data_IF_793609816096
#
_entry.id   IF_793609816096
#
_cell.length_a   1.000
_cell.length_b   1.000
_cell.length_c   1.000
_cell.angle_alpha   90.00
_cell.angle_beta   90.00
_cell.angle_gamma   90.00
#
_symmetry.space_group_name_H-M   'P 1'
#
loop_
_entity.id
_entity.type
_entity.pdbx_description
1 polymer ?
#
# COMPACT_ATOMS: atom_id res chain seq x y z
N UNK A 1 50.64 11.76 -22.98
CA UNK A 1 49.32 11.61 -22.34
C UNK A 1 49.14 10.93 -21.79
N UNK A 2 49.39 10.29 -20.07
CA UNK A 2 48.94 9.28 -19.68
C UNK A 2 47.05 9.03 -19.53
N UNK A 3 46.64 7.59 -20.07
CA UNK A 3 45.81 7.54 -19.69
C UNK A 3 45.50 6.79 -18.17
N UNK A 4 44.99 7.50 -17.35
CA UNK A 4 44.53 7.03 -16.10
C UNK A 4 44.32 5.75 -16.51
N UNK A 5 44.54 5.20 -15.66
CA UNK A 5 43.57 3.52 -16.07
C UNK A 5 42.43 3.63 -14.85
N UNK A 6 40.91 3.59 -15.42
CA UNK A 6 39.41 3.38 -14.97
C UNK A 6 39.80 2.21 -13.37
N UNK A 7 39.87 3.21 -12.36
CA UNK A 7 39.90 2.50 -11.09
C UNK A 7 38.40 1.39 -11.13
N UNK A 8 38.40 0.49 -11.06
CA UNK A 8 37.18 -0.64 -11.33
C UNK A 8 35.83 -0.41 -10.13
N UNK A 9 35.02 0.23 -10.82
CA UNK A 9 33.97 0.44 -9.60
C UNK A 9 33.86 -0.04 -8.82
N UNK A 10 33.05 0.37 -7.15
CA UNK A 10 33.07 -0.65 -6.77
C UNK A 10 31.69 -1.31 -6.71
N UNK A 11 31.90 -2.60 -5.98
CA UNK A 11 30.34 -3.41 -6.18
C UNK A 11 29.30 -2.49 -5.61
N UNK A 12 28.16 -2.95 -6.27
CA UNK A 12 26.75 -1.93 -5.41
C UNK A 12 26.26 -3.14 -4.40
N UNK A 13 25.93 -2.60 -3.74
CA UNK A 13 25.76 -3.22 -2.84
C UNK A 13 24.04 -4.04 -2.94
N UNK A 14 23.74 -4.75 -3.03
CA UNK A 14 22.52 -5.42 -3.27
C UNK A 14 21.65 -6.29 -2.12
N UNK A 15 22.04 -6.44 -0.99
CA UNK A 15 21.32 -6.75 0.11
C UNK A 15 20.42 -6.21 1.26
N UNK A 16 20.33 -4.84 0.60
CA UNK A 16 19.32 -3.89 0.99
C UNK A 16 18.23 -3.72 0.11
N UNK A 17 18.67 -3.70 -1.57
CA UNK A 17 17.64 -4.22 -2.31
C UNK A 17 17.03 -5.25 -2.29
N UNK A 18 17.53 -6.24 -1.89
CA UNK A 18 16.89 -7.95 -1.90
C UNK A 18 16.03 -7.63 -0.78
N UNK A 19 16.64 -7.44 0.74
CA UNK A 19 15.10 -6.78 1.42
C UNK A 19 13.87 -6.48 1.41
N UNK A 20 14.37 -4.71 0.75
CA UNK A 20 13.69 -4.33 0.30
C UNK A 20 11.99 -5.21 -0.80
N UNK A 21 12.58 -6.04 -1.53
CA UNK A 21 12.17 -6.63 -2.74
C UNK A 21 11.09 -7.58 -1.74
N UNK A 22 11.90 -8.33 -1.05
CA UNK A 22 11.36 -9.77 0.19
C UNK A 22 10.51 -8.64 1.09
N UNK A 23 10.41 -7.74 1.56
CA UNK A 23 9.11 -6.51 2.26
C UNK A 23 8.03 -6.06 1.36
N UNK A 24 8.50 -5.54 0.05
CA UNK A 24 7.26 -5.54 -0.90
C UNK A 24 6.61 -6.46 -1.38
N UNK A 25 7.54 -7.89 -1.57
CA UNK A 25 6.28 -9.13 -1.62
C UNK A 25 5.75 -9.38 -0.55
N UNK A 26 5.94 -9.13 0.82
CA UNK A 26 5.46 -9.74 2.05
C UNK A 26 3.87 -8.80 2.19
N UNK A 27 4.43 -7.63 1.72
CA UNK A 27 3.28 -6.24 1.83
C UNK A 27 2.15 -6.56 0.73
N UNK A 28 2.51 -6.95 -0.12
CA UNK A 28 1.77 -7.41 -1.54
C UNK A 28 0.60 -8.47 -1.31
N UNK A 29 1.08 -9.67 -0.54
CA UNK A 29 0.94 -10.33 0.25
C UNK A 29 -0.32 -11.06 1.30
N UNK A 30 -0.04 -9.57 1.67
CA UNK A 30 -0.97 -9.29 3.12
C UNK A 30 -1.70 -8.03 2.57
N UNK A 31 -1.84 -7.44 1.13
CA UNK A 31 -2.96 -6.73 0.82
C UNK A 31 -3.48 -7.54 0.33
N UNK A 32 -3.38 -8.54 -0.83
CA UNK A 32 -4.34 -9.66 -1.20
C UNK A 32 -5.00 -10.08 -0.33
N UNK A 33 -4.44 -10.45 0.74
CA UNK A 33 -5.29 -10.76 1.81
C UNK A 33 -5.98 -10.03 2.58
N UNK A 34 -5.94 -9.16 2.69
CA UNK A 34 -6.74 -8.36 2.94
C UNK A 34 -7.57 -7.84 2.15
N UNK A 35 -7.72 -7.87 1.07
CA UNK A 35 -8.32 -7.45 0.01
C UNK A 35 -9.71 -8.85 -0.11
N UNK A 36 -9.18 -10.00 -0.08
CA UNK A 36 -9.71 -11.17 -0.17
C UNK A 36 -10.86 -11.15 1.10
N UNK A 37 -10.83 -10.66 2.13
CA UNK A 37 -10.86 -10.65 3.33
C UNK A 37 -12.31 -9.66 3.42
N UNK A 38 -11.73 -8.14 2.79
CA UNK A 38 -12.81 -7.42 2.70
C UNK A 38 -14.10 -7.92 1.37
N UNK A 39 -13.83 -8.45 0.50
CA UNK A 39 -14.69 -9.10 -0.43
C UNK A 39 -15.61 -10.28 -0.06
N UNK A 40 -15.15 -11.02 1.28
CA UNK A 40 -15.89 -12.18 2.16
C UNK A 40 -16.66 -11.54 2.88
N UNK A 41 -16.33 -10.44 3.40
CA UNK A 41 -17.01 -9.28 4.43
C UNK A 41 -18.10 -8.36 3.39
N UNK A 42 -17.86 -8.12 2.24
CA UNK A 42 -18.89 -7.72 1.36
C UNK A 42 -19.82 -8.76 0.94
N UNK A 43 -19.82 -9.89 0.62
CA UNK A 43 -20.69 -10.87 0.33
C UNK A 43 -21.61 -11.23 1.78
N UNK A 44 -21.54 -11.04 3.15
CA UNK A 44 -21.75 -10.80 3.95
C UNK A 44 -21.28 -12.37 4.91
N UNK A 45 -19.85 -12.47 4.71
CA UNK A 45 -19.68 -13.85 5.24
C UNK A 45 -18.69 -12.65 6.75
N UNK A 46 -18.23 -13.65 7.50
CA UNK A 46 -17.26 -13.64 8.69
C UNK A 46 -16.02 -13.29 8.34
N UNK A 47 -15.44 -12.31 8.87
CA UNK A 47 -13.72 -11.87 9.13
C UNK A 47 -13.11 -13.01 9.64
N UNK A 48 -11.82 -13.45 9.49
CA UNK A 48 -10.28 -13.95 10.36
C UNK A 48 -9.95 -12.85 11.28
N UNK A 49 -9.98 -11.45 10.54
CA UNK A 49 -9.95 -10.29 11.32
C UNK A 49 -10.87 -9.92 12.39
N UNK A 50 -11.95 -10.06 12.15
CA UNK A 50 -13.16 -9.70 13.10
C UNK A 50 -12.88 -10.60 14.20
N UNK A 51 -12.33 -10.24 15.15
CA UNK A 51 -12.25 -11.12 16.44
C UNK A 51 -13.08 -10.72 17.61
N UNK A 52 -13.19 -8.95 17.80
CA UNK A 52 -13.92 -8.59 18.96
C UNK A 52 -14.36 -6.86 18.61
N UNK A 53 -15.56 -6.61 19.10
CA UNK A 53 -15.44 -5.00 18.96
C UNK A 53 -14.50 -4.12 19.15
N UNK A 54 -13.30 -4.58 19.67
CA UNK A 54 -12.14 -3.61 19.88
C UNK A 54 -11.01 -3.87 19.20
N UNK A 55 -10.73 -5.33 18.69
CA UNK A 55 -10.06 -5.96 17.68
C UNK A 55 -10.60 -6.00 16.16
N UNK A 56 -11.47 -5.48 15.85
CA UNK A 56 -11.68 -5.17 14.32
C UNK A 56 -11.67 -4.96 12.85
N UNK A 57 -11.26 -6.01 12.27
CA UNK A 57 -11.30 -5.48 10.51
C UNK A 57 -12.00 -4.67 9.79
N UNK A 58 -13.30 -5.08 10.58
CA UNK A 58 -14.36 -5.02 9.37
C UNK A 58 -15.01 -3.34 9.62
N UNK A 59 -14.98 -3.10 11.07
CA UNK A 59 -15.30 -1.71 11.52
C UNK A 59 -14.10 -0.68 10.66
N UNK A 60 -12.91 -0.78 10.55
CA UNK A 60 -11.87 0.06 9.77
C UNK A 60 -12.25 0.42 8.68
N UNK A 61 -12.63 -1.12 7.13
CA UNK A 61 -13.18 -1.48 6.12
C UNK A 61 -13.95 -0.64 5.69
N UNK A 62 -15.37 -0.21 6.94
CA UNK A 62 -16.79 0.15 6.64
C UNK A 62 -16.81 1.23 7.09
N UNK A 63 -15.53 2.15 7.35
CA UNK A 63 -15.51 3.29 7.83
C UNK A 63 -15.84 4.60 6.16
N UNK A 64 -16.38 5.15 6.90
CA UNK A 64 -16.29 6.75 5.86
C UNK A 64 -15.37 6.84 5.56
N UNK A 65 -13.99 7.16 6.20
CA UNK A 65 -12.74 7.19 5.46
C UNK A 65 -12.69 6.09 4.31
N UNK A 66 -12.70 4.85 4.74
CA UNK A 66 -12.36 3.87 3.77
C UNK A 66 -13.07 3.73 2.45
N UNK A 67 -14.51 4.54 2.79
CA UNK A 67 -15.54 4.22 1.62
C UNK A 67 -15.13 5.69 1.08
N UNK A 68 -14.85 6.87 1.66
CA UNK A 68 -14.49 7.79 0.55
C UNK A 68 -13.30 7.36 -0.26
N UNK A 69 -12.26 6.85 0.40
CA UNK A 69 -10.94 6.45 -0.68
C UNK A 69 -11.57 5.16 -1.84
N UNK A 70 -12.34 4.29 -1.23
CA UNK A 70 -12.72 3.75 -2.84
C UNK A 70 -13.54 4.37 -3.38
N UNK A 71 -14.72 5.05 -3.17
CA UNK A 71 -15.49 6.24 -4.29
C UNK A 71 -14.69 7.10 -5.08
N UNK A 72 -13.42 7.63 -4.31
CA UNK A 72 -12.78 8.52 -5.49
C UNK A 72 -11.70 7.82 -6.36
N UNK A 73 -11.44 6.98 -5.53
CA UNK A 73 -10.03 6.49 -6.29
C UNK A 73 -10.21 5.29 -7.12
N UNK A 74 -11.71 4.48 -7.13
CA UNK A 74 -12.28 3.12 -7.45
C UNK A 74 -11.09 2.15 -6.53
N UNK A 75 -10.86 2.34 -5.83
CA UNK A 75 -9.72 1.13 -5.45
C UNK A 75 -10.20 1.00 -3.90
N UNK A 76 -10.32 0.07 -3.34
CA UNK A 76 -10.43 -0.31 -1.77
C UNK A 76 -9.02 0.24 -1.21
N UNK A 77 -9.00 0.74 -0.20
CA UNK A 77 -7.32 0.79 0.79
C UNK A 77 -6.33 -0.42 0.79
N UNK A 78 -7.26 -1.84 0.93
CA UNK A 78 -6.17 -3.04 0.53
C UNK A 78 -5.59 -3.40 -0.75
N UNK A 79 -6.58 -2.52 -1.66
CA UNK A 79 -5.67 -2.35 -3.03
C UNK A 79 -5.23 -1.54 -3.19
N UNK A 80 -5.05 -0.04 -2.59
CA UNK A 80 -3.48 0.75 -2.77
C UNK A 80 -2.85 0.06 -2.23
N UNK A 81 -2.82 -0.42 -0.94
CA UNK A 81 -1.61 -1.35 -0.44
C UNK A 81 -0.59 -2.33 -1.41
N UNK A 82 -2.26 -2.33 -2.73
CA UNK A 82 -1.31 -4.03 -2.85
C UNK A 82 -0.95 -3.01 -4.14
N UNK A 83 -1.14 -2.04 -4.43
CA UNK A 83 -0.65 -0.97 -5.75
C UNK A 83 1.22 -0.04 -5.13
N UNK A 84 1.39 0.14 -3.70
CA UNK A 84 2.43 0.28 -2.87
C UNK A 84 3.33 -0.98 -3.03
N UNK A 85 2.64 -1.80 -2.68
CA UNK A 85 3.79 -3.40 -2.97
C UNK A 85 4.20 -3.65 -3.94
N UNK A 86 3.33 -3.74 -5.04
CA UNK A 86 3.58 -3.93 -6.55
C UNK A 86 5.08 -2.65 -6.99
N UNK A 87 4.57 -2.15 -6.32
CA UNK A 87 5.73 -0.33 -6.96
C UNK A 87 6.55 -0.81 -6.01
N UNK A 88 6.63 -0.97 -4.74
CA UNK A 88 7.76 -1.45 -4.09
C UNK A 88 9.04 -3.01 -4.98
N UNK A 89 8.10 -4.20 -5.29
CA UNK A 89 8.94 -4.63 -5.66
C UNK A 89 9.38 -4.78 -7.09
N UNK A 90 8.56 -3.88 -7.79
CA UNK A 90 8.76 -3.04 -9.37
C UNK A 90 10.27 -2.64 -9.43
N UNK A 91 10.49 -1.17 -8.19
CA UNK A 91 11.64 -0.62 -8.19
C UNK A 91 12.87 -1.35 -7.61
N UNK A 92 12.34 -1.94 -6.42
CA UNK A 92 14.12 -3.28 -5.92
C UNK A 92 14.14 -4.43 -7.04
N UNK A 93 13.76 -4.39 -7.94
CA UNK A 93 13.68 -5.46 -9.15
C UNK A 93 14.39 -4.77 -10.07
N UNK A 94 14.26 -3.33 -10.25
CA UNK A 94 14.60 -2.72 -10.86
C UNK A 94 15.98 -2.36 -10.73
N UNK A 95 16.41 -2.31 -9.17
CA UNK A 95 17.44 -1.45 -8.62
C UNK A 95 18.56 -2.82 -8.63
N UNK A 96 18.28 -4.30 -8.98
CA UNK A 96 18.64 -5.28 -8.56
C UNK A 96 19.29 -5.54 -10.41
N UNK A 97 17.96 -5.80 -11.23
CA UNK A 97 18.52 -5.75 -12.32
C UNK A 97 19.77 -4.90 -12.92
N UNK A 98 19.07 -3.56 -12.46
CA UNK A 98 20.79 -2.23 -13.00
C UNK A 98 22.02 -2.67 -12.29
N UNK A 99 21.94 -3.01 -11.27
CA UNK A 99 22.71 -3.12 -9.76
C UNK A 99 23.86 -4.96 -11.25
N UNK A 100 22.98 -5.67 -11.15
CA UNK A 100 23.61 -7.11 -12.66
C UNK A 100 24.10 -6.53 -13.55
N UNK A 101 23.20 -5.48 -14.32
CA UNK A 101 24.08 -4.80 -15.44
C UNK A 101 24.88 -3.95 -15.07
N UNK A 102 25.58 -3.43 -14.29
CA UNK A 102 25.95 -2.22 -13.84
C UNK A 102 26.28 -1.25 -14.46
N UNK A 103 24.83 -0.88 -14.27
CA UNK A 103 23.81 0.31 -14.55
C UNK A 103 24.00 0.96 -13.35
N UNK A 104 23.73 2.77 -13.61
CA UNK A 104 23.61 3.84 -12.11
C UNK A 104 22.38 2.92 -11.88
N UNK A 105 22.16 2.29 -10.01
CA UNK A 105 21.35 2.41 -9.58
C UNK A 105 20.86 3.57 -8.72
N UNK A 106 21.26 4.85 -9.36
CA UNK A 106 20.59 5.86 -8.22
C UNK A 106 19.06 6.30 -8.37
N UNK A 107 18.48 5.85 -9.58
CA UNK A 107 17.11 6.62 -10.32
C UNK A 107 16.00 5.39 -9.24
N UNK A 108 16.40 4.16 -8.92
CA UNK A 108 15.35 3.19 -8.41
C UNK A 108 16.09 3.40 -6.70
N UNK A 109 17.26 3.51 -6.46
CA UNK A 109 17.69 3.64 -4.97
C UNK A 109 16.23 4.86 -4.41
N UNK A 110 16.48 5.94 -4.73
CA UNK A 110 15.95 7.19 -5.13
C UNK A 110 13.98 7.14 -4.95
N UNK A 111 13.87 6.11 -6.05
CA UNK A 111 12.94 6.32 -6.14
C UNK A 111 11.69 5.23 -4.79
N UNK A 112 12.80 4.59 -4.45
CA UNK A 112 12.23 3.47 -3.48
C UNK A 112 12.34 4.04 -1.94
N UNK A 113 13.09 5.52 -1.70
CA UNK A 113 13.35 5.76 -0.96
C UNK A 113 11.99 6.90 -0.75
N UNK A 114 11.70 7.23 -2.00
CA UNK A 114 10.24 8.47 -2.35
C UNK A 114 9.03 7.49 -1.36
N UNK A 115 9.02 6.56 -2.65
CA UNK A 115 7.72 5.24 -1.83
C UNK A 115 7.79 5.39 -0.49
N UNK A 116 8.93 4.89 0.19
CA UNK A 116 8.99 5.12 1.42
C UNK A 116 8.38 6.40 2.29
N UNK A 117 9.15 7.38 1.65
CA UNK A 117 8.47 8.75 2.47
C UNK A 117 7.19 8.17 2.29
N UNK A 118 6.46 8.00 0.99
CA UNK A 118 4.85 8.09 1.00
C UNK A 118 4.59 6.57 1.44
N UNK A 119 4.80 5.65 1.93
CA UNK A 119 4.14 4.87 2.90
C UNK A 119 4.17 5.26 4.36
N UNK A 120 5.48 5.93 5.05
CA UNK A 120 5.38 6.22 6.48
C UNK A 120 4.08 7.34 6.25
N UNK A 121 3.93 7.79 5.46
CA UNK A 121 2.50 8.89 5.20
C UNK A 121 1.48 8.61 5.07
N UNK A 122 1.13 7.06 4.39
CA UNK A 122 0.37 6.87 4.41
C UNK A 122 -0.17 6.21 5.64
N UNK A 123 0.50 5.42 6.22
CA UNK A 123 0.92 4.76 7.64
C UNK A 123 -0.23 5.91 8.58
N UNK A 124 1.02 6.70 8.44
CA UNK A 124 0.07 8.18 9.19
C UNK A 124 -1.24 8.44 9.55
N UNK A 125 -1.40 8.27 8.40
CA UNK A 125 -3.26 9.14 7.55
C UNK A 125 -3.87 7.82 8.32
N UNK A 126 -3.84 6.82 7.87
CA UNK A 126 -3.94 5.26 7.95
C UNK A 126 -4.57 5.31 9.36
N UNK A 127 -3.53 5.13 10.26
CA UNK A 127 -3.33 4.53 11.75
C UNK A 127 -4.16 5.73 12.52
N UNK A 128 -4.27 7.44 12.35
CA UNK A 128 -5.07 8.44 13.02
C UNK A 128 -6.30 8.02 12.11
N UNK A 129 -7.06 7.81 11.20
CA UNK A 129 -8.18 7.28 10.76
C UNK A 129 -8.64 6.03 11.80
N UNK A 130 -8.27 5.13 11.60
CA UNK A 130 -8.50 4.03 12.67
C UNK A 130 -8.65 4.46 14.13
N UNK A 131 -7.65 5.14 14.84
CA UNK A 131 -7.86 5.48 16.21
C UNK A 131 -9.19 6.43 15.67
N UNK A 132 -9.71 6.97 15.30
CA UNK A 132 -10.80 8.25 15.51
C UNK A 132 -12.08 6.82 15.40
N UNK A 133 -12.53 5.80 14.92
CA UNK A 133 -13.07 4.85 14.53
C UNK A 133 -12.98 4.25 16.04
N UNK A 134 -12.20 4.00 16.72
CA UNK A 134 -11.26 3.61 18.18
C UNK A 134 -11.33 2.03 18.25
N UNK A 135 -10.42 1.57 17.22
CA UNK A 135 -11.06 -0.02 16.99
C UNK A 135 -9.08 -0.25 16.45
N UNK A 136 -8.74 -1.72 16.91
CA UNK A 136 -7.58 -1.62 15.95
C UNK A 136 -7.41 -3.21 15.33
N UNK A 137 -7.22 -3.11 13.81
CA UNK A 137 -7.23 -3.44 13.04
C UNK A 137 -5.80 -4.60 12.92
N UNK A 138 -6.03 -6.19 13.37
CA UNK A 138 -4.02 -6.63 13.36
C UNK A 138 -3.54 -6.96 11.97
N UNK A 139 -4.34 -7.07 10.81
CA UNK A 139 -3.71 -6.87 9.95
C UNK A 139 -2.90 -5.25 8.81
N UNK A 140 -3.78 -4.29 9.30
CA UNK A 140 -3.49 -3.12 9.13
C UNK A 140 -2.22 -2.85 9.70
N UNK A 141 -2.07 -3.46 11.07
CA UNK A 141 -0.52 -2.98 12.16
C UNK A 141 0.37 -3.97 11.71
N UNK A 142 0.14 -5.09 11.13
CA UNK A 142 0.51 -5.92 9.91
C UNK A 142 1.82 -4.98 8.78
N UNK A 143 0.65 -4.25 8.29
CA UNK A 143 1.10 -3.24 6.55
C UNK A 143 1.91 -2.20 7.71
N UNK A 144 1.52 -1.36 8.44
CA UNK A 144 2.30 -0.36 9.24
C UNK A 144 3.83 -1.20 9.65
N UNK A 145 4.21 -1.90 10.29
CA UNK A 145 5.43 -2.37 10.37
C UNK A 145 5.91 -2.98 9.35
N UNK A 146 5.34 -3.88 8.30
CA UNK A 146 6.09 -3.94 6.87
C UNK A 146 6.35 -2.44 6.27
N UNK A 147 5.57 -1.84 6.46
CA UNK A 147 6.47 -0.35 5.55
C UNK A 147 6.94 0.42 6.23
N UNK A 148 7.00 0.61 7.67
CA UNK A 148 8.02 0.63 8.56
C UNK A 148 9.21 0.31 8.32
N UNK A 149 9.39 -0.95 8.50
CA UNK A 149 10.72 -1.75 7.99
C UNK A 149 11.15 -1.56 6.70
N UNK A 150 10.33 -1.18 5.40
CA UNK A 150 10.57 -0.87 4.48
C UNK A 150 11.38 0.66 4.50
N UNK A 151 10.99 1.68 5.06
CA UNK A 151 11.21 2.83 4.97
C UNK A 151 12.68 3.06 5.60
N UNK A 152 13.07 2.11 6.72
CA UNK A 152 14.23 1.71 7.71
C UNK A 152 15.37 0.73 6.86
N UNK A 153 15.02 0.54 5.64
CA UNK A 153 15.83 -0.06 4.76
C UNK A 153 15.98 0.48 3.48
N UNK A 154 14.98 1.79 3.43
CA UNK A 154 15.38 2.38 2.16
C UNK A 154 16.36 3.49 2.54
N UNK A 155 16.08 3.85 3.65
CA UNK A 155 17.03 4.91 4.06
C UNK A 155 18.39 4.66 4.69
N UNK A 156 18.44 3.52 5.36
CA UNK A 156 19.52 2.80 5.87
C UNK A 156 20.38 1.89 5.10
N UNK A 157 19.71 1.38 4.97
CA UNK A 157 20.46 0.16 3.13
C UNK A 157 20.79 0.17 2.10
N UNK A 158 20.42 1.26 1.61
CA UNK A 158 20.53 1.52 0.44
C UNK A 158 21.69 2.74 0.05
N UNK A 159 22.82 2.47 -0.64
CA UNK A 159 23.84 3.72 -0.91
C UNK A 159 23.36 4.85 -1.62
N UNK A 160 24.55 5.68 -1.00
CA UNK A 160 24.21 7.33 -1.95
C UNK A 160 23.04 8.47 -0.69
N UNK A 161 23.31 9.15 -1.96
CA UNK A 161 22.66 11.07 -0.85
C UNK A 161 20.84 10.14 -0.58
N UNK A 162 20.24 10.66 0.82
CA UNK A 162 18.83 10.35 1.14
C UNK A 162 18.14 10.65 -0.14
N UNK A 163 18.36 12.21 -0.59
CA UNK A 163 17.41 12.55 -1.51
C UNK A 163 18.00 12.62 -3.03
N UNK A 164 17.15 13.01 -4.20
CA UNK A 164 17.58 12.86 -5.00
C UNK A 164 18.10 14.24 -5.46
N UNK A 165 19.71 14.65 -6.36
CA UNK A 165 20.22 15.75 -6.63
C UNK A 165 19.73 16.52 -7.86
N UNK A 166 19.57 17.68 -8.14
CA UNK A 166 18.93 18.41 -8.80
C UNK A 166 18.76 18.20 -10.46
N UNK A 167 19.91 17.22 -10.74
CA UNK A 167 19.59 16.59 -12.12
C UNK A 167 19.05 15.51 -11.80
N UNK A 168 18.79 14.68 -11.49
CA UNK A 168 18.50 12.94 -10.99
C UNK A 168 16.82 12.92 -11.16
N UNK A 169 16.60 14.14 -11.02
CA UNK A 169 14.74 13.99 -10.55
C UNK A 169 14.27 13.29 -11.08
N UNK A 170 14.18 13.93 -12.89
CA UNK A 170 13.71 13.14 -13.99
C UNK A 170 13.70 11.87 -14.36
N UNK A 171 14.66 11.34 -14.30
CA UNK A 171 15.23 9.64 -14.59
C UNK A 171 14.03 9.16 -13.26
N UNK A 172 14.35 9.78 -11.64
CA UNK A 172 13.68 8.94 -10.70
C UNK A 172 12.31 8.80 -10.59
N UNK A 173 11.61 10.60 -10.66
CA UNK A 173 10.43 10.11 -11.19
C UNK A 173 9.68 9.68 -12.18
N UNK A 174 10.72 9.53 -13.65
CA UNK A 174 9.68 8.65 -14.56
C UNK A 174 9.06 7.13 -14.41
N UNK A 175 10.56 6.48 -13.54
CA UNK A 175 10.66 5.32 -13.29
C UNK A 175 9.56 4.98 -11.83
N UNK A 176 9.91 5.81 -11.07
CA UNK A 176 8.60 5.71 -9.58
C UNK A 176 7.30 6.27 -10.12
N UNK A 177 6.89 7.27 -10.75
CA UNK A 177 5.73 7.15 -11.01
C UNK A 177 5.45 6.37 -12.19
N UNK A 178 6.15 5.93 -12.89
CA UNK A 178 5.60 4.73 -14.21
C UNK A 178 5.63 3.64 -13.76
N UNK A 179 6.31 3.10 -12.67
CA UNK A 179 6.10 1.98 -12.25
C UNK A 179 4.32 1.71 -11.35
N UNK A 180 4.21 3.10 -10.23
CA UNK A 180 3.13 2.87 -9.53
C UNK A 180 1.98 2.96 -10.80
N UNK A 181 2.17 4.31 -11.79
CA UNK A 181 0.85 4.22 -12.73
C UNK A 181 0.61 2.97 -13.10
N UNK A 182 1.48 2.12 -13.69
CA UNK A 182 1.64 0.48 -14.38
C UNK A 182 -0.01 -0.34 -12.93
N UNK A 183 0.89 0.07 -11.92
CA UNK A 183 0.41 -0.77 -11.24
C UNK A 183 -1.12 -0.51 -10.71
N UNK A 184 -1.10 0.87 -10.73
CA UNK A 184 -2.30 1.67 -10.21
C UNK A 184 -3.25 0.98 -11.15
N UNK A 185 -3.12 1.36 -12.07
CA UNK A 185 -4.11 1.29 -13.90
C UNK A 185 -4.14 -0.31 -13.49
N UNK A 186 -3.40 -1.43 -13.53
CA UNK A 186 -3.76 -2.69 -13.56
C UNK A 186 -4.70 -3.42 -12.03
N UNK A 187 -5.03 -2.48 -11.24
CA UNK A 187 -5.69 -2.71 -9.96
C UNK A 187 -7.00 -2.00 -9.96
N UNK A 188 -7.17 -0.84 -11.55
CA UNK A 188 -8.67 -0.05 -11.42
C UNK A 188 -9.52 -1.30 -11.63
N UNK A 189 -9.21 -2.14 -12.38
CA UNK A 189 -10.56 -3.13 -13.11
C UNK A 189 -10.86 -4.29 -11.76
N UNK A 190 -10.09 -4.95 -11.01
CA UNK A 190 -10.44 -5.49 -9.98
C UNK A 190 -11.20 -4.41 -8.69
N UNK A 191 -10.65 -3.08 -8.82
CA UNK A 191 -11.06 -2.54 -7.76
C UNK A 191 -12.25 -1.71 -7.48
N UNK A 192 -12.62 -1.27 -9.20
CA UNK A 192 -14.55 -1.08 -9.14
C UNK A 192 -15.09 -2.34 -8.91
N UNK A 193 -14.74 -3.40 -9.36
CA UNK A 193 -15.59 -4.63 -9.37
C UNK A 193 -15.63 -5.02 -7.82
N UNK A 194 -14.69 -4.13 -6.77
CA UNK A 194 -15.12 -4.53 -5.48
C UNK A 194 -16.25 -3.74 -4.96
N UNK A 195 -17.04 -4.64 -4.29
CA UNK A 195 -18.73 -3.83 -3.75
C UNK A 195 -17.84 -2.98 -2.51
N UNK A 196 -18.94 -1.73 -2.59
CA UNK A 196 -18.84 -0.89 -2.06
C UNK A 196 -19.35 -1.10 -0.16
N UNK A 197 -19.44 -0.26 0.79
CA UNK A 197 -19.90 -0.57 2.21
C UNK A 197 -21.65 -0.39 1.80
N UNK A 198 -22.01 -1.27 2.31
CA UNK A 198 -23.72 -1.14 2.62
C UNK A 198 -23.55 0.70 3.37
N UNK A 199 -24.71 1.30 2.59
CA UNK A 199 -24.88 2.74 3.60
C UNK A 199 -25.59 2.30 4.37
N UNK A 200 -25.54 3.16 5.73
CA UNK A 200 -26.05 3.49 6.81
C UNK A 200 -27.67 3.51 6.37
N UNK A 201 -28.61 2.72 6.98
CA UNK A 201 -29.59 2.58 6.32
C UNK A 201 -30.65 1.68 5.85
N UNK A 202 -29.82 1.10 4.64
CA UNK A 202 -29.42 -0.23 3.44
C UNK A 202 -30.33 -1.43 4.77
N UNK A 203 -30.50 -1.41 5.71
CA UNK A 203 -31.14 -2.76 6.33
C UNK A 203 -32.35 -2.62 7.57
N UNK A 204 -32.42 -1.01 7.29
CA UNK A 204 -34.01 -0.84 8.12
C UNK A 204 -35.11 -1.65 7.45
N UNK A 205 -35.68 -2.53 7.87
CA UNK A 205 -37.24 -3.06 7.31
C UNK A 205 -37.85 -1.71 7.15
N UNK A 206 -38.90 -1.80 6.34
CA UNK A 206 -39.58 -0.18 6.06
C UNK A 206 -40.09 -0.68 7.25
N UNK A 207 -40.63 1.18 7.40
CA UNK A 207 -41.81 1.22 9.20
C UNK A 207 -42.83 0.41 9.15
N UNK A 208 -42.92 -0.42 9.88
CA UNK A 208 -44.13 -0.89 10.11
C UNK A 208 -45.27 0.06 10.30
N UNK A 209 -46.16 -0.27 9.14
CA UNK A 209 -47.29 0.59 9.22
C UNK A 209 -48.00 0.16 10.45
N UNK A 210 -48.17 0.65 11.29
CA UNK A 210 -49.32 0.66 12.38
C UNK A 210 -50.70 0.42 11.75
N UNK A 211 -50.82 -0.66 11.26
CA UNK A 211 -52.41 -0.90 11.12
C UNK A 211 -53.31 -0.33 12.58
N UNK A 212 -53.93 0.45 12.26
CA UNK A 212 -54.71 0.83 13.00
C UNK A 212 -55.75 0.44 13.73
N UNK A 213 -55.60 0.04 15.06
CA UNK A 213 -56.99 -0.88 15.56
C UNK A 213 -58.22 -0.37 15.14
N UNK A 214 -59.39 -1.04 14.95
CA UNK A 214 -60.27 -0.73 15.09
C UNK A 214 -61.05 -0.84 16.30
N UNK A 215 -61.21 0.50 16.45
CA UNK A 215 -62.33 0.37 18.33
C UNK A 215 -63.17 0.16 18.06
N UNK A 216 -64.15 -0.47 18.95
CA UNK A 216 -65.32 -0.71 18.95
C UNK A 216 -66.63 0.33 19.70
#
# INVERSE_FOLDING_TARGET
MSKKASTPAAPVPTRGALALLLLGIATSGLAIYQWMELLTLRAGGATTCGINAQVNCETVWNSDFASAVHDTLGIPIAGLGLVWGLTAVGLSALYLAWAKAKRSVRPAASGLRLLALAGVVSVAVFAAASARVGVVCPTCVGTYVLVLAFAAVAWRGLPGPLLPQAGEWGDTLKWTVGITAVAFVAMLMPGRATPHAPKAGAFLPPPVANASQPTP
#
